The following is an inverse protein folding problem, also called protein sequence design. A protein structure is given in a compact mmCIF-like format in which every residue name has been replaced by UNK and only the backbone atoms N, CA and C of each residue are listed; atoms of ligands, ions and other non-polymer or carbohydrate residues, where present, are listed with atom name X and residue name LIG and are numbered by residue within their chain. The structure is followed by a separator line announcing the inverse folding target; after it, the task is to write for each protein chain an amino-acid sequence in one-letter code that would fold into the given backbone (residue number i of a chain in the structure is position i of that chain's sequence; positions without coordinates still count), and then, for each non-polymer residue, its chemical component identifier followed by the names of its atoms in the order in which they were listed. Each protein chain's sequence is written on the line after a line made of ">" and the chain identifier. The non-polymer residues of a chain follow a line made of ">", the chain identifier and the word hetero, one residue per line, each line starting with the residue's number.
data_IF_325592291743
#
_entry.id   IF_325592291743
#
_cell.length_a   1.000
_cell.length_b   1.000
_cell.length_c   1.000
_cell.angle_alpha   90.00
_cell.angle_beta   90.00
_cell.angle_gamma   90.00
#
_symmetry.space_group_name_H-M   'P 1'
#
loop_
_entity.id
_entity.type
_entity.pdbx_description
1 polymer ?
#
# COMPACT_ATOMS: atom_id res chain seq x y z
N UNK A 1 -19.50 -6.77 26.04
CA UNK A 1 -19.22 -8.92 25.59
C UNK A 1 -18.35 -9.42 26.78
N UNK A 2 -18.79 -10.37 27.55
CA UNK A 2 -18.18 -11.78 28.48
C UNK A 2 -17.29 -11.73 27.65
N UNK A 3 -15.89 -11.69 28.09
CA UNK A 3 -14.62 -12.70 27.34
C UNK A 3 -14.80 -14.14 27.66
N UNK A 4 -15.04 -14.57 26.58
CA UNK A 4 -15.05 -16.46 26.72
C UNK A 4 -13.94 -16.59 27.40
N UNK A 5 -13.68 -17.93 28.23
CA UNK A 5 -12.55 -18.03 28.93
C UNK A 5 -11.82 -19.79 27.11
N UNK A 6 -10.88 -19.46 27.97
CA UNK A 6 -10.55 -20.40 25.97
C UNK A 6 -10.82 -21.92 26.25
N UNK A 7 -11.65 -22.60 27.38
CA UNK A 7 -11.91 -23.63 27.31
C UNK A 7 -13.50 -23.44 27.00
N UNK A 8 -13.95 -22.63 27.46
CA UNK A 8 -15.65 -22.41 26.72
C UNK A 8 -15.39 -22.30 25.09
N UNK A 9 -14.54 -21.55 24.45
CA UNK A 9 -14.44 -20.93 23.45
C UNK A 9 -13.74 -22.20 22.94
N UNK A 10 -13.48 -23.26 23.13
CA UNK A 10 -12.67 -24.80 22.84
C UNK A 10 -14.12 -25.80 22.81
N UNK A 11 -15.40 -25.38 23.59
CA UNK A 11 -16.34 -26.32 23.67
C UNK A 11 -17.35 -25.99 22.98
N UNK A 12 -17.16 -24.43 22.15
CA UNK A 12 -18.08 -23.84 21.72
C UNK A 12 -17.99 -24.30 19.97
N UNK A 13 -16.56 -23.76 19.80
CA UNK A 13 -15.72 -24.43 18.25
C UNK A 13 -15.81 -25.82 17.86
N UNK A 14 -16.10 -26.82 18.83
CA UNK A 14 -16.30 -28.12 19.16
C UNK A 14 -17.67 -28.58 18.41
N UNK A 15 -18.60 -27.63 18.83
CA UNK A 15 -19.98 -27.81 18.66
C UNK A 15 -20.28 -27.36 17.30
N UNK A 16 -19.60 -26.46 16.58
CA UNK A 16 -19.71 -26.30 15.24
C UNK A 16 -20.22 -24.67 15.41
N UNK A 17 -19.76 -23.94 16.44
CA UNK A 17 -20.36 -22.71 16.07
C UNK A 17 -18.97 -21.82 15.52
N UNK A 18 -19.48 -21.22 14.61
CA UNK A 18 -18.55 -20.61 13.16
C UNK A 18 -17.74 -19.30 14.04
N UNK A 19 -18.31 -18.63 15.17
CA UNK A 19 -17.27 -17.24 15.48
C UNK A 19 -16.30 -18.12 16.40
N UNK A 20 -16.73 -18.94 17.55
CA UNK A 20 -15.45 -19.56 18.11
C UNK A 20 -14.73 -20.42 17.86
N UNK A 21 -15.08 -20.99 16.52
CA UNK A 21 -13.92 -21.48 15.27
C UNK A 21 -12.46 -20.50 15.19
N UNK A 22 -13.69 -19.05 14.56
CA UNK A 22 -12.68 -18.14 14.02
C UNK A 22 -11.89 -17.49 14.95
N UNK A 23 -12.34 -17.59 16.23
CA UNK A 23 -11.87 -16.89 17.41
C UNK A 23 -10.57 -17.33 17.90
N UNK A 24 -11.06 -18.88 17.80
CA UNK A 24 -9.99 -19.73 18.40
C UNK A 24 -8.74 -19.80 17.30
N UNK A 25 -9.31 -19.90 16.76
CA UNK A 25 -7.93 -19.94 14.84
C UNK A 25 -7.22 -18.96 15.20
N UNK A 26 -7.96 -17.07 15.66
CA UNK A 26 -6.88 -16.46 15.98
C UNK A 26 -6.25 -16.45 17.17
N UNK A 27 -6.69 -17.28 18.30
CA UNK A 27 -5.67 -17.36 19.45
C UNK A 27 -4.41 -18.60 18.90
N UNK A 28 -5.10 -19.48 18.24
CA UNK A 28 -3.54 -20.12 17.68
C UNK A 28 -2.71 -19.71 16.88
N UNK A 29 -2.89 -18.48 15.83
CA UNK A 29 -2.14 -17.60 15.07
C UNK A 29 -1.41 -17.09 15.97
N UNK A 30 -2.17 -16.25 17.26
CA UNK A 30 -0.94 -15.45 18.34
C UNK A 30 0.29 -16.36 18.80
N UNK A 31 -0.27 -17.58 18.92
CA UNK A 31 0.49 -18.62 19.82
C UNK A 31 1.56 -19.38 18.59
N UNK A 32 1.87 -19.00 17.70
CA UNK A 32 2.60 -19.31 16.23
C UNK A 32 2.55 -20.53 16.07
N UNK A 33 0.82 -21.23 16.45
CA UNK A 33 0.39 -22.66 15.83
C UNK A 33 0.06 -22.71 14.84
N UNK A 34 0.98 -22.71 13.86
CA UNK A 34 0.17 -22.56 12.37
C UNK A 34 -1.14 -23.72 12.03
N UNK A 35 -0.56 -24.84 12.17
CA UNK A 35 -1.42 -26.32 12.19
C UNK A 35 -3.32 -25.82 12.48
N UNK A 36 -2.96 -25.95 13.42
CA UNK A 36 -3.97 -25.58 14.83
C UNK A 36 -5.27 -24.19 14.63
N UNK A 37 -4.68 -23.50 14.11
CA UNK A 37 -4.99 -21.72 13.74
C UNK A 37 -5.54 -22.31 11.77
N UNK A 38 -4.61 -23.09 11.42
CA UNK A 38 -5.09 -23.35 9.98
C UNK A 38 -6.77 -24.33 9.84
N UNK A 39 -6.59 -25.34 10.72
CA UNK A 39 -7.66 -26.37 10.86
C UNK A 39 -8.53 -25.54 11.47
N UNK A 40 -8.83 -24.51 12.56
CA UNK A 40 -9.85 -24.05 13.18
C UNK A 40 -10.46 -22.84 12.06
N UNK A 41 -10.03 -22.31 11.20
CA UNK A 41 -10.07 -21.28 10.10
C UNK A 41 -10.83 -22.21 9.06
N UNK A 42 -10.69 -23.14 8.58
CA UNK A 42 -11.26 -24.08 7.49
C UNK A 42 -12.06 -24.31 7.98
N UNK A 43 -12.57 -24.98 9.29
CA UNK A 43 -13.65 -25.34 9.92
C UNK A 43 -14.98 -24.35 9.66
N UNK A 44 -14.33 -22.98 10.42
CA UNK A 44 -15.09 -21.90 10.36
C UNK A 44 -15.69 -21.40 8.75
N UNK A 45 -14.63 -21.65 8.29
CA UNK A 45 -15.28 -21.06 6.94
C UNK A 45 -16.08 -21.76 6.25
N UNK A 46 -15.82 -23.19 6.43
CA UNK A 46 -16.73 -24.43 6.05
C UNK A 46 -18.23 -24.05 6.55
N UNK A 47 -18.15 -23.55 7.66
CA UNK A 47 -19.46 -23.12 8.10
C UNK A 47 -20.15 -21.48 7.34
N UNK A 48 -19.39 -20.81 6.93
CA UNK A 48 -19.46 -19.63 6.00
C UNK A 48 -19.24 -18.35 6.99
N UNK A 49 -18.40 -18.25 7.87
CA UNK A 49 -18.10 -17.54 8.81
C UNK A 49 -17.25 -16.18 7.64
N UNK A 50 -18.11 -15.00 7.71
CA UNK A 50 -17.48 -14.30 6.89
C UNK A 50 -16.05 -14.15 6.77
N UNK A 51 -15.43 -13.71 8.10
CA UNK A 51 -14.01 -13.32 8.20
C UNK A 51 -13.06 -14.43 8.27
N UNK A 52 -13.35 -15.74 8.05
CA UNK A 52 -12.52 -16.77 7.96
C UNK A 52 -12.82 -16.95 6.64
N UNK A 53 -13.59 -17.00 5.64
CA UNK A 53 -13.25 -16.70 4.19
C UNK A 53 -12.46 -15.91 4.00
N UNK A 54 -12.59 -14.43 4.61
CA UNK A 54 -11.48 -13.34 4.31
C UNK A 54 -10.48 -13.76 4.61
N UNK A 55 -9.87 -14.87 5.94
CA UNK A 55 -8.47 -14.60 5.93
C UNK A 55 -8.25 -15.89 5.02
N UNK A 56 -9.11 -16.67 4.40
CA UNK A 56 -8.73 -17.76 3.50
C UNK A 56 -8.28 -17.30 2.06
N UNK A 57 -8.86 -16.27 1.47
CA UNK A 57 -9.16 -15.83 0.53
C UNK A 57 -7.66 -14.71 0.54
N UNK A 58 -7.74 -13.74 1.57
CA UNK A 58 -6.43 -13.05 1.50
C UNK A 58 -4.93 -13.84 1.86
N UNK A 59 -5.01 -15.06 2.26
CA UNK A 59 -3.60 -16.03 1.95
C UNK A 59 -3.90 -16.44 0.94
N UNK A 60 -4.72 -16.48 0.19
CA UNK A 60 -4.05 -16.58 -1.63
C UNK A 60 -3.77 -16.00 -2.62
N UNK A 61 -4.21 -14.44 -2.02
CA UNK A 61 -3.26 -13.38 -2.78
C UNK A 61 -1.86 -12.82 -2.46
N UNK A 62 -1.72 -13.61 -1.05
CA UNK A 62 0.09 -13.46 -0.31
C UNK A 62 0.72 -14.44 -0.38
N UNK A 63 0.33 -15.68 -1.36
CA UNK A 63 1.29 -16.90 -1.57
C UNK A 63 2.61 -16.32 -2.02
N UNK A 64 3.41 -17.17 -1.34
CA UNK A 64 4.83 -16.89 -2.34
C UNK A 64 5.16 -17.99 -3.56
N UNK A 65 3.84 -18.70 -3.87
CA UNK A 65 3.91 -19.48 -4.94
C UNK A 65 2.85 -19.44 -5.51
N UNK A 66 2.63 -19.39 -6.48
CA UNK A 66 1.39 -19.17 -7.64
C UNK A 66 0.16 -18.08 -7.05
N UNK A 67 0.61 -17.16 -6.84
CA UNK A 67 -0.07 -16.04 -6.28
C UNK A 67 -1.28 -15.65 -7.57
N UNK A 68 -0.47 -15.59 -8.55
CA UNK A 68 -0.98 -15.37 -9.81
C UNK A 68 -2.18 -16.12 -10.35
N UNK A 69 -1.92 -17.29 -10.06
CA UNK A 69 -2.59 -18.27 -10.59
C UNK A 69 -3.76 -18.44 -9.90
N UNK A 70 -3.67 -18.47 -7.97
CA UNK A 70 -4.33 -18.25 -7.08
C UNK A 70 -5.70 -16.68 -7.39
N UNK A 71 -5.15 -15.94 -7.76
CA UNK A 71 -5.81 -14.73 -7.99
C UNK A 71 -7.52 -14.79 -8.06
N UNK A 72 -7.84 -15.69 -9.59
CA UNK A 72 -9.27 -15.88 -9.11
C UNK A 72 -10.09 -16.29 -8.53
N UNK A 73 -9.46 -17.54 -7.79
CA UNK A 73 -9.98 -18.25 -6.88
C UNK A 73 -10.19 -17.20 -5.60
N UNK A 74 -9.02 -16.54 -5.37
CA UNK A 74 -9.06 -15.26 -4.09
C UNK A 74 -9.84 -14.58 -4.08
N UNK A 75 -10.23 -14.01 -5.54
CA UNK A 75 -11.14 -12.58 -5.85
C UNK A 75 -12.84 -13.48 -5.41
N UNK A 76 -13.05 -14.68 -5.70
CA UNK A 76 -14.38 -15.37 -5.53
C UNK A 76 -14.59 -15.67 -4.18
N UNK A 77 -13.54 -16.08 -3.14
CA UNK A 77 -13.65 -16.29 -2.20
C UNK A 77 -13.56 -14.54 -1.23
N UNK A 78 -13.09 -14.08 -1.61
CA UNK A 78 -13.40 -12.44 -0.89
C UNK A 78 -14.97 -12.19 -1.27
N UNK A 79 -15.55 -12.21 -2.48
CA UNK A 79 -16.91 -11.67 -3.15
C UNK A 79 -17.84 -12.67 -2.03
N UNK A 80 -17.34 -13.93 -1.70
CA UNK A 80 -18.48 -14.75 -1.03
C UNK A 80 -18.29 -14.23 0.32
N UNK A 81 -16.99 -14.17 0.90
CA UNK A 81 -16.79 -13.42 2.37
C UNK A 81 -17.55 -11.91 2.56
N UNK A 82 -17.09 -10.93 1.37
CA UNK A 82 -18.11 -9.35 1.78
C UNK A 82 -19.46 -10.16 1.24
N UNK A 83 -20.07 -10.66 0.81
CA UNK A 83 -21.59 -10.95 0.52
C UNK A 83 -22.17 -11.46 1.94
N UNK A 84 -21.28 -12.34 2.64
CA UNK A 84 -21.59 -13.07 3.91
C UNK A 84 -21.53 -11.67 4.97
N UNK A 85 -21.16 -10.34 5.01
CA UNK A 85 -20.88 -9.27 5.72
C UNK A 85 -19.58 -8.80 6.15
N UNK A 86 -18.61 -9.52 5.74
CA UNK A 86 -17.01 -9.29 6.20
C UNK A 86 -16.41 -7.86 5.03
N UNK A 87 -16.65 -6.70 6.20
CA UNK A 87 -15.74 -5.44 5.73
C UNK A 87 -14.69 -5.48 5.41
N UNK A 88 -13.48 -5.87 5.66
CA UNK A 88 -12.44 -6.45 5.19
C UNK A 88 -12.33 -7.37 4.39
N UNK A 89 -13.02 -7.99 3.68
CA UNK A 89 -13.10 -8.54 2.48
C UNK A 89 -13.87 -7.59 1.21
N UNK A 90 -15.16 -6.60 1.65
CA UNK A 90 -15.52 -5.59 0.81
C UNK A 90 -14.46 -4.24 0.40
N UNK A 91 -13.85 -3.97 1.18
CA UNK A 91 -12.42 -3.05 1.31
C UNK A 91 -11.41 -3.73 0.58
N UNK A 92 -10.88 -4.93 0.85
CA UNK A 92 -10.08 -5.30 -0.41
C UNK A 92 -10.58 -5.65 -1.67
N UNK A 93 -12.20 -5.95 -1.81
CA UNK A 93 -12.47 -6.01 -3.09
C UNK A 93 -12.51 -4.78 -3.76
N UNK A 94 -12.97 -3.58 -3.15
CA UNK A 94 -13.02 -2.16 -3.70
C UNK A 94 -11.30 -1.33 -4.29
N UNK A 95 -10.68 -1.81 -3.60
CA UNK A 95 -9.00 -1.95 -3.69
C UNK A 95 -8.85 -2.47 -5.06
N UNK A 96 -9.48 -3.46 -5.33
CA UNK A 96 -9.18 -5.05 -6.60
C UNK A 96 -9.99 -3.89 -7.80
N UNK A 97 -10.59 -4.30 -7.30
CA UNK A 97 -11.82 -2.92 -8.64
C UNK A 97 -10.90 -1.99 -8.76
N UNK A 98 -10.87 -1.05 -8.20
CA UNK A 98 -10.30 -0.15 -8.38
C UNK A 98 -8.86 0.22 -9.27
N UNK A 99 -7.93 -1.25 -8.78
CA UNK A 99 -7.03 -1.59 -9.55
C UNK A 99 -7.13 -2.27 -10.81
N UNK A 100 -8.55 -2.46 -11.27
CA UNK A 100 -8.89 -2.90 -12.91
C UNK A 100 -8.73 -4.55 -12.36
N UNK A 101 -8.35 -5.26 -11.41
CA UNK A 101 -8.31 -6.54 -11.21
C UNK A 101 -9.65 -7.76 -10.47
N UNK A 102 -10.64 -7.33 -10.01
CA UNK A 102 -11.56 -7.42 -9.91
C UNK A 102 -12.76 -7.28 -10.60
N UNK A 103 -12.93 -7.44 -11.95
CA UNK A 103 -13.74 -7.29 -12.63
C UNK A 103 -13.87 -5.80 -13.03
N UNK A 104 -15.32 -5.76 -13.73
CA UNK A 104 -15.34 -4.52 -14.47
C UNK A 104 -16.10 -3.29 -13.71
N UNK A 105 -16.00 -1.66 -14.24
CA UNK A 105 -16.81 -0.27 -13.42
C UNK A 105 -15.70 0.20 -12.80
N UNK A 106 -14.22 -0.18 -12.21
CA UNK A 106 -13.46 0.87 -11.34
C UNK A 106 -13.68 1.38 -10.77
N UNK A 107 -13.21 2.86 -10.53
CA UNK A 107 -13.23 3.84 -9.33
C UNK A 107 -14.97 3.96 -8.65
N UNK A 108 -16.08 3.82 -9.56
CA UNK A 108 -17.36 4.37 -9.57
C UNK A 108 -17.84 3.12 -8.61
N UNK A 109 -17.52 1.69 -8.84
CA UNK A 109 -17.74 0.44 -8.40
C UNK A 109 -16.90 0.38 -6.96
N UNK A 110 -16.02 0.57 -6.79
CA UNK A 110 -14.99 0.21 -6.02
C UNK A 110 -15.74 1.28 -4.82
N UNK A 111 -15.35 2.44 -5.13
CA UNK A 111 -16.33 3.83 -4.14
C UNK A 111 -17.84 3.12 -3.49
N UNK A 112 -18.37 2.49 -4.45
CA UNK A 112 -19.73 2.59 -3.78
C UNK A 112 -19.41 1.38 -3.10
N UNK A 113 -18.82 0.27 -3.22
CA UNK A 113 -18.29 -0.53 -2.16
C UNK A 113 -17.72 -0.33 -1.18
N UNK A 114 -16.83 1.20 -0.85
CA UNK A 114 -16.14 1.71 0.36
C UNK A 114 -17.70 2.65 0.88
N UNK A 115 -18.34 2.99 0.02
CA UNK A 115 -19.03 3.82 0.86
C UNK A 115 -20.62 2.57 1.58
N UNK A 116 -20.73 1.63 1.28
CA UNK A 116 -21.32 0.84 1.72
C UNK A 116 -20.42 0.44 3.01
N UNK A 117 -19.25 0.12 3.41
CA UNK A 117 -18.46 -0.16 4.36
C UNK A 117 -18.59 0.56 5.13
N UNK A 118 -18.60 2.22 4.95
CA UNK A 118 -18.80 3.72 5.65
C UNK A 118 -20.39 3.83 6.33
N UNK A 119 -20.68 3.20 5.38
CA UNK A 119 -22.36 3.29 6.19
C UNK A 119 -22.43 2.15 7.00
N UNK A 120 -21.99 0.75 7.34
CA UNK A 120 -21.75 -0.34 7.82
C UNK A 120 -21.38 -0.01 9.51
N UNK A 121 -19.97 1.16 9.10
CA UNK A 121 -19.83 1.77 10.71
C UNK A 121 -18.21 1.13 10.66
N UNK A 122 -17.57 0.73 9.36
CA UNK A 122 -16.17 -0.29 8.90
C UNK A 122 -15.35 1.60 9.34
N UNK A 123 -14.56 1.59 10.40
CA UNK A 123 -13.66 2.44 10.69
C UNK A 123 -12.26 2.41 9.72
N UNK A 124 -11.89 1.61 9.12
CA UNK A 124 -10.69 1.20 8.16
C UNK A 124 -11.37 1.92 7.36
N UNK A 125 -12.67 2.17 6.62
CA UNK A 125 -13.32 2.39 5.04
C UNK A 125 -13.32 3.93 5.46
N UNK A 126 -13.38 4.18 6.81
CA UNK A 126 -13.77 6.04 6.85
C UNK A 126 -12.58 6.27 6.88
N UNK A 127 -11.55 5.51 7.30
CA UNK A 127 -10.41 6.22 7.48
C UNK A 127 -9.32 6.43 5.78
N UNK A 128 -9.76 5.44 4.95
CA UNK A 128 -9.65 5.36 3.90
C UNK A 128 -9.93 6.68 2.66
N UNK A 129 -11.24 6.74 3.40
CA UNK A 129 -12.24 8.11 2.83
C UNK A 129 -11.73 9.45 2.75
N UNK A 130 -11.05 9.38 4.62
CA UNK A 130 -10.48 10.63 4.95
C UNK A 130 -8.85 10.82 3.94
N UNK A 131 -8.71 10.05 4.22
CA UNK A 131 -7.45 10.08 3.57
C UNK A 131 -7.30 10.96 2.08
N UNK A 132 -8.39 10.24 1.16
CA UNK A 132 -9.03 10.80 0.02
C UNK A 132 -9.23 11.85 -0.20
N UNK A 133 -10.60 12.80 1.01
CA UNK A 133 -10.95 13.79 1.11
C UNK A 133 -9.73 14.84 1.51
N UNK A 134 -8.81 14.43 2.37
CA UNK A 134 -7.66 15.53 2.71
C UNK A 134 -6.25 15.53 1.33
N UNK A 135 -6.70 14.53 0.79
CA UNK A 135 -5.79 15.27 -0.39
C UNK A 135 -5.88 15.68 -1.58
N UNK A 136 -7.45 15.89 -1.40
CA UNK A 136 -8.39 16.90 -2.10
C UNK A 136 -8.08 18.60 -1.75
N UNK A 137 -8.33 18.56 -0.60
CA UNK A 137 -9.06 19.39 0.13
C UNK A 137 -8.31 19.54 1.73
N UNK A 138 -7.36 20.04 2.38
CA UNK A 138 -6.64 19.45 3.32
C UNK A 138 -7.60 19.69 4.75
N UNK A 139 -8.31 20.51 4.77
CA UNK A 139 -9.25 21.14 5.91
C UNK A 139 -10.76 20.64 5.59
N UNK A 140 -10.94 19.82 4.79
CA UNK A 140 -11.77 19.09 4.47
C UNK A 140 -12.86 18.81 5.44
N UNK A 141 -13.79 19.10 6.16
CA UNK A 141 -14.69 18.81 7.33
C UNK A 141 -15.47 17.27 7.45
N UNK A 142 -15.63 16.35 5.85
CA UNK A 142 -16.17 15.31 5.97
C UNK A 142 -15.33 14.48 5.99
N UNK A 143 -13.86 14.63 5.99
CA UNK A 143 -12.74 13.62 5.80
C UNK A 143 -12.60 13.98 7.38
N UNK A 144 -12.61 15.22 8.34
CA UNK A 144 -12.52 15.07 9.55
C UNK A 144 -13.15 14.44 10.33
N UNK A 145 -14.50 14.41 9.93
CA UNK A 145 -15.38 13.90 11.09
C UNK A 145 -15.02 12.55 10.79
N UNK A 146 -15.24 12.08 9.64
CA UNK A 146 -14.80 10.56 9.80
C UNK A 146 -13.45 10.37 9.86
N UNK A 147 -12.59 10.63 10.27
CA UNK A 147 -11.53 10.54 10.72
C UNK A 147 -11.52 10.38 12.44
N UNK A 148 -12.60 11.29 12.85
CA UNK A 148 -12.49 11.36 14.19
C UNK A 148 -13.61 9.91 14.86
N UNK A 149 -14.74 9.47 13.61
CA UNK A 149 -15.27 8.66 13.65
C UNK A 149 -14.56 7.24 13.89
N UNK A 150 -13.77 6.97 12.66
CA UNK A 150 -12.69 6.24 12.85
C UNK A 150 -12.12 5.80 13.90
N UNK A 151 -11.26 6.85 14.06
CA UNK A 151 -10.30 6.97 15.62
C UNK A 151 -10.45 6.22 16.87
N UNK A 152 -12.03 6.08 17.11
CA UNK A 152 -12.48 5.39 18.33
C UNK A 152 -12.50 3.89 18.13
N UNK A 153 -11.84 3.12 17.15
CA UNK A 153 -12.09 1.83 17.33
C UNK A 153 -10.80 1.15 16.30
N UNK A 154 -10.44 2.32 15.15
CA UNK A 154 -9.04 1.83 14.86
C UNK A 154 -8.14 2.85 15.12
N UNK A 155 -6.87 2.16 15.75
CA UNK A 155 -5.68 2.47 15.78
C UNK A 155 -4.82 3.16 15.04
N UNK A 156 -5.06 3.17 13.53
CA UNK A 156 -4.15 3.75 12.79
C UNK A 156 -5.06 5.31 12.25
N UNK A 157 -6.03 5.53 12.01
CA UNK A 157 -7.33 6.53 12.28
C UNK A 157 -6.90 7.41 13.69
N UNK A 158 -6.54 6.60 14.68
CA UNK A 158 -6.10 7.57 15.97
C UNK A 158 -5.16 8.61 15.83
N UNK A 159 -3.97 7.35 15.28
CA UNK A 159 -2.14 8.24 14.82
C UNK A 159 -2.64 9.16 13.61
N UNK A 160 -3.52 8.86 12.57
CA UNK A 160 -3.56 9.99 11.95
C UNK A 160 -4.01 11.05 11.98
N UNK A 161 -4.82 11.19 12.55
CA UNK A 161 -5.82 11.80 14.01
C UNK A 161 -4.89 13.16 14.91
N UNK A 162 -3.81 12.23 15.21
CA UNK A 162 -2.97 12.70 16.56
C UNK A 162 -2.00 13.40 15.25
N UNK A 163 -1.53 12.76 14.32
CA UNK A 163 -0.19 13.87 13.45
C UNK A 163 -1.09 14.98 12.77
N UNK A 164 -2.71 14.47 12.89
CA UNK A 164 -3.23 16.44 11.79
C UNK A 164 -3.46 17.34 13.30
N UNK A 165 -3.61 16.81 14.53
CA UNK A 165 -3.88 17.81 15.61
C UNK A 165 -2.21 18.54 16.10
N UNK A 166 -1.18 18.04 15.74
CA UNK A 166 -0.04 18.15 15.75
C UNK A 166 0.76 19.25 14.84
N UNK A 167 -0.12 19.36 13.64
CA UNK A 167 0.05 20.42 12.59
C UNK A 167 -1.23 21.53 12.40
N UNK A 168 -1.52 21.50 13.86
CA UNK A 168 -2.62 22.44 13.67
C UNK A 168 -4.24 22.65 13.04
N UNK A 169 -4.36 21.16 12.48
CA UNK A 169 -5.15 20.84 11.58
C UNK A 169 -6.27 20.10 12.62
N UNK A 170 -7.60 20.36 12.43
CA UNK A 170 -8.70 20.16 13.02
C UNK A 170 -9.51 18.75 12.48
N UNK A 171 -9.59 17.91 13.84
CA UNK A 171 -10.36 16.60 13.86
C UNK A 171 -11.09 16.65 14.53
N UNK A 172 -12.83 16.83 14.44
CA UNK A 172 -13.63 16.88 15.52
C UNK A 172 -14.57 16.22 14.30
N UNK A 173 -15.46 15.95 15.41
CA UNK A 173 -17.17 15.20 15.00
C UNK A 173 -18.04 16.14 14.40
N UNK A 174 -18.82 16.06 13.05
CA UNK A 174 -19.88 16.85 13.27
C UNK A 174 -20.88 16.50 12.14
N UNK A 175 -21.79 16.63 11.39
CA UNK A 175 -23.19 15.73 10.91
C UNK A 175 -21.94 15.50 9.76
N UNK A 176 -21.17 14.75 9.41
CA UNK A 176 -21.28 14.04 8.04
C UNK A 176 -22.11 13.74 7.39
N UNK A 177 -22.28 13.80 6.17
CA UNK A 177 -23.08 13.35 4.81
C UNK A 177 -22.09 12.34 3.78
N UNK A 178 -21.78 11.45 3.76
CA UNK A 178 -21.70 10.28 3.13
C UNK A 178 -21.26 11.01 1.72
N UNK A 179 -23.11 10.99 1.27
CA UNK A 179 -23.34 11.47 -0.09
C UNK A 179 -22.36 12.36 -0.76
N UNK A 180 -22.29 14.06 0.28
CA UNK A 180 -21.53 14.88 -0.06
C UNK A 180 -19.99 14.09 -0.22
N UNK A 181 -19.63 13.52 1.06
CA UNK A 181 -18.21 13.20 0.48
C UNK A 181 -17.70 12.49 -0.03
N UNK A 182 -18.55 11.38 -1.37
CA UNK A 182 -18.50 10.64 -2.08
C UNK A 182 -18.41 11.76 -3.42
N UNK A 183 -19.33 12.40 -3.62
CA UNK A 183 -19.73 13.64 -4.47
C UNK A 183 -18.52 14.49 -4.76
N UNK A 184 -17.09 14.75 -3.88
CA UNK A 184 -16.16 15.39 -3.57
C UNK A 184 -15.44 14.28 -4.21
N UNK A 185 -15.37 12.77 -4.60
CA UNK A 185 -14.16 11.62 -4.63
C UNK A 185 -14.04 11.58 -6.48
N UNK A 186 -15.23 11.99 -7.15
CA UNK A 186 -15.09 11.99 -8.14
C UNK A 186 -14.86 12.98 -9.38
N UNK A 187 -14.31 14.22 -8.86
CA UNK A 187 -13.63 15.50 -9.56
C UNK A 187 -12.33 14.89 -9.60
N UNK A 188 -11.75 15.43 -10.89
CA UNK A 188 -10.17 15.65 -10.82
C UNK A 188 -9.56 16.26 -10.10
N UNK A 189 -8.17 16.36 -9.96
CA UNK A 189 -7.35 17.47 -8.89
C UNK A 189 -7.10 18.03 -10.35
N UNK A 190 -6.29 19.47 -10.15
CA UNK A 190 -5.69 20.46 -10.57
C UNK A 190 -4.33 19.69 -11.17
N UNK A 191 -3.76 20.47 -12.63
CA UNK A 191 -2.41 19.68 -12.92
C UNK A 191 -1.39 19.60 -12.02
N UNK A 192 -0.69 18.50 -11.69
CA UNK A 192 0.73 18.93 -10.77
C UNK A 192 1.89 19.62 -11.11
N UNK A 193 2.12 20.59 -10.54
CA UNK A 193 3.28 21.31 -11.05
C UNK A 193 4.60 20.51 -11.23
N UNK A 194 5.16 20.41 -12.75
CA UNK A 194 6.23 19.72 -12.84
C UNK A 194 7.58 20.49 -13.32
N UNK A 195 8.54 20.25 -13.04
CA UNK A 195 10.01 20.61 -13.04
C UNK A 195 11.15 20.07 -14.01
N UNK A 196 11.54 19.76 -15.53
CA UNK A 196 12.51 19.12 -15.31
C UNK A 196 14.16 19.30 -14.92
N UNK A 197 14.39 18.15 -14.36
CA UNK A 197 15.44 18.30 -13.31
C UNK A 197 16.97 17.95 -14.18
N UNK A 198 16.54 16.90 -14.99
CA UNK A 198 17.90 16.51 -15.30
C UNK A 198 17.70 15.72 -17.16
N UNK A 199 18.15 16.01 -18.12
CA UNK A 199 17.83 15.39 -19.25
C UNK A 199 18.52 14.11 -19.59
N UNK A 200 19.76 13.52 -18.98
CA UNK A 200 20.50 12.63 -19.01
C UNK A 200 20.99 12.14 -17.32
N UNK A 201 20.05 11.08 -16.48
CA UNK A 201 19.13 10.44 -16.89
C UNK A 201 18.09 11.28 -17.07
N UNK A 202 16.90 11.10 -17.95
CA UNK A 202 15.71 11.68 -17.92
C UNK A 202 14.98 11.91 -16.35
N UNK A 203 14.81 13.15 -15.70
CA UNK A 203 14.30 13.62 -13.98
C UNK A 203 13.47 14.36 -14.46
N UNK A 204 12.36 13.99 -13.76
CA UNK A 204 11.38 15.01 -13.73
C UNK A 204 10.91 15.11 -11.94
N UNK A 205 10.84 16.17 -11.26
CA UNK A 205 9.93 16.80 -9.99
C UNK A 205 8.76 16.60 -10.33
N UNK A 206 7.84 16.45 -9.74
CA UNK A 206 6.73 16.63 -9.17
C UNK A 206 6.37 17.64 -7.67
N UNK A 207 5.83 18.64 -7.60
CA UNK A 207 5.32 19.92 -6.17
C UNK A 207 4.50 18.83 -5.89
N UNK A 208 4.23 18.63 -4.87
CA UNK A 208 2.66 18.20 -4.01
C UNK A 208 1.86 17.39 -4.73
N UNK A 209 2.58 16.15 -5.42
CA UNK A 209 1.99 15.18 -6.01
C UNK A 209 0.70 14.29 -5.05
N UNK A 210 1.06 14.33 -3.70
CA UNK A 210 0.27 14.24 -2.86
C UNK A 210 0.36 14.93 -1.63
N UNK A 211 -1.46 14.80 -1.40
CA UNK A 211 -1.30 15.51 0.14
C UNK A 211 -0.63 15.15 1.11
N UNK A 212 -0.14 15.67 2.43
CA UNK A 212 0.37 15.54 3.42
C UNK A 212 -0.27 14.05 4.17
N UNK A 213 -1.47 14.48 4.34
CA UNK A 213 -2.41 13.26 5.01
C UNK A 213 -2.65 11.71 4.30
N UNK A 214 -2.43 11.95 3.03
CA UNK A 214 -2.33 10.60 1.87
C UNK A 214 -0.92 10.29 2.09
N UNK A 215 0.47 10.84 2.29
CA UNK A 215 1.35 10.50 2.56
C UNK A 215 1.58 9.79 4.13
N UNK A 216 1.00 9.99 4.91
CA UNK A 216 0.94 9.98 6.10
C UNK A 216 0.06 8.67 6.21
N UNK A 217 -0.90 8.37 5.93
CA UNK A 217 -1.90 7.25 6.09
C UNK A 217 -0.88 6.01 5.06
N UNK A 218 -0.16 6.11 3.76
CA UNK A 218 1.07 5.21 3.15
C UNK A 218 1.91 4.25 4.16
N UNK A 219 2.34 5.66 5.24
CA UNK A 219 3.07 5.32 6.03
C UNK A 219 2.77 4.97 7.00
N UNK A 220 1.89 5.44 7.83
CA UNK A 220 0.75 4.47 8.89
C UNK A 220 0.44 2.80 8.74
N UNK A 221 -0.07 2.37 7.52
CA UNK A 221 -0.77 1.35 7.16
C UNK A 221 0.73 0.24 6.91
N UNK A 222 1.40 0.92 6.61
CA UNK A 222 2.45 0.22 6.05
C UNK A 222 3.33 -0.38 7.43
N UNK A 223 2.98 0.44 8.54
CA UNK A 223 3.65 -0.21 9.56
C UNK A 223 3.89 -1.40 10.08
N UNK A 224 3.04 -2.23 10.02
CA UNK A 224 3.00 -3.74 10.65
C UNK A 224 3.40 -4.79 10.24
N UNK A 225 3.42 -4.27 8.07
CA UNK A 225 4.55 -4.80 7.26
C UNK A 225 6.11 -4.63 6.99
N UNK A 226 6.33 -3.31 7.87
CA UNK A 226 7.71 -3.04 7.32
C UNK A 226 9.04 -4.63 8.18
N UNK A 227 9.39 -5.14 6.91
CA UNK A 227 10.55 -5.98 7.30
C UNK A 227 11.66 -5.47 6.85
N UNK A 228 13.40 -5.80 6.76
CA UNK A 228 14.57 -5.43 6.65
C UNK A 228 14.21 -5.82 4.98
N UNK A 229 14.76 -4.82 4.18
CA UNK A 229 14.51 -5.26 2.76
C UNK A 229 15.72 -6.46 2.45
N UNK A 230 15.69 -7.11 1.46
CA UNK A 230 16.70 -8.44 1.16
C UNK A 230 17.41 -7.67 -0.38
N UNK A 231 18.15 -8.63 -0.59
CA UNK A 231 18.89 -8.41 -1.79
C UNK A 231 18.94 -9.68 -2.37
N UNK A 232 18.56 -10.23 -4.06
CA UNK A 232 18.82 -11.38 -4.14
C UNK A 232 20.03 -11.22 -4.60
N UNK A 233 20.79 -12.16 -3.79
CA UNK A 233 22.20 -12.58 -4.12
C UNK A 233 22.33 -13.02 -5.41
N UNK A 234 23.02 -12.50 -6.90
CA UNK A 234 23.29 -13.16 -8.59
C UNK A 234 23.96 -14.24 -8.33
N UNK A 235 24.65 -14.64 -7.02
CA UNK A 235 25.59 -15.89 -7.20
C UNK A 235 24.87 -17.37 -6.80
N UNK A 236 23.68 -17.14 -5.66
CA UNK A 236 23.12 -18.09 -4.84
C UNK A 236 21.24 -17.96 -5.60
N UNK A 237 21.01 -16.52 -6.13
CA UNK A 237 19.52 -16.48 -6.30
C UNK A 237 19.05 -16.45 -5.33
N UNK A 238 19.66 -16.37 -3.79
CA UNK A 238 18.82 -16.42 -2.74
C UNK A 238 18.61 -14.91 -2.11
N UNK A 239 17.52 -14.29 -2.01
CA UNK A 239 16.77 -12.81 -1.22
C UNK A 239 17.88 -13.04 0.87
N UNK A 240 18.57 -12.15 0.74
CA UNK A 240 19.23 -12.27 1.92
C UNK A 240 19.25 -10.54 2.39
N UNK A 241 19.44 -10.54 3.88
CA UNK A 241 19.56 -8.93 4.41
C UNK A 241 20.95 -8.72 3.78
N UNK A 242 21.35 -7.46 3.34
CA UNK A 242 22.48 -7.32 2.54
C UNK A 242 22.94 -5.79 3.23
N UNK A 243 24.37 -5.55 3.56
CA UNK A 243 25.28 -4.37 3.79
C UNK A 243 24.39 -2.93 2.95
N UNK A 244 24.38 -3.81 0.93
CA UNK A 244 23.89 -2.88 -0.28
C UNK A 244 22.79 -2.17 0.07
N UNK A 245 21.09 -2.77 0.82
CA UNK A 245 20.21 -1.93 1.24
C UNK A 245 19.64 -2.18 2.24
N UNK A 246 19.94 -1.36 3.56
CA UNK A 246 19.94 -1.42 4.73
C UNK A 246 18.37 -1.15 5.18
N UNK A 247 17.32 -0.46 4.14
CA UNK A 247 16.24 0.23 4.69
C UNK A 247 15.33 -0.97 5.55
N UNK A 248 14.42 -0.58 5.71
CA UNK A 248 12.89 -1.54 6.22
C UNK A 248 12.11 -1.10 4.87
N UNK A 249 11.02 -2.37 4.37
CA UNK A 249 9.81 -1.94 3.50
C UNK A 249 8.87 -2.75 3.59
N UNK A 250 8.10 -2.83 3.10
CA UNK A 250 5.93 -3.56 2.76
C UNK A 250 5.70 -3.13 1.77
N UNK A 251 5.84 -3.95 0.88
CA UNK A 251 5.33 -3.84 -1.11
C UNK A 251 3.38 -4.30 -0.21
N UNK A 252 3.54 -2.71 -0.49
CA UNK A 252 1.24 -3.04 -0.87
C UNK A 252 0.84 -3.89 -2.26
N UNK A 253 1.03 -5.15 -2.15
CA UNK A 253 0.24 -5.77 -3.42
C UNK A 253 -0.71 -6.11 -3.11
N UNK A 254 -1.64 -6.56 -3.38
CA UNK A 254 -3.11 -7.28 -4.16
C UNK A 254 -3.91 -7.21 -2.61
N UNK A 255 -3.01 -8.39 -1.94
CA UNK A 255 -3.48 -8.82 -0.76
C UNK A 255 -3.53 -7.98 0.47
N UNK A 256 -2.73 -6.29 0.43
CA UNK A 256 -2.70 -5.54 1.85
C UNK A 256 -2.85 -4.24 0.69
N UNK A 257 -3.32 -4.11 -0.35
CA UNK A 257 -3.54 -2.80 -0.72
C UNK A 257 -4.72 -2.68 0.30
N UNK A 258 -5.13 -1.14 -0.09
CA UNK A 258 -5.98 -0.47 0.14
C UNK A 258 -6.64 0.55 -0.93
N UNK A 259 -7.46 1.40 -0.92
CA UNK A 259 -8.07 2.36 -1.97
C UNK A 259 -6.70 3.62 -1.89
N UNK A 260 -6.41 4.06 -0.72
CA UNK A 260 -5.29 5.20 -0.81
C UNK A 260 -4.20 4.91 -1.69
N UNK A 261 -3.27 3.66 -1.64
CA UNK A 261 -2.56 3.15 -2.11
C UNK A 261 -2.68 2.72 -3.21
N UNK A 262 -3.59 2.10 -4.01
CA UNK A 262 -3.82 1.92 -5.13
C UNK A 262 -4.18 3.53 -5.98
N UNK A 263 -4.95 4.74 -5.46
CA UNK A 263 -4.89 5.64 -5.71
C UNK A 263 -3.67 6.84 -6.03
N UNK A 264 -2.56 6.42 -4.95
CA UNK A 264 -1.42 6.64 -5.11
C UNK A 264 -0.57 5.92 -6.31
N UNK A 265 -0.86 4.85 -6.26
CA UNK A 265 -0.17 3.83 -7.72
C UNK A 265 -0.52 4.51 -8.77
N UNK A 266 -1.81 4.64 -8.79
CA UNK A 266 -2.12 5.26 -10.29
C UNK A 266 -1.87 6.73 -10.48
N UNK A 267 -1.57 7.30 -9.89
CA UNK A 267 -1.24 8.71 -9.82
C UNK A 267 0.12 9.01 -9.92
N UNK A 268 0.89 8.12 -9.67
CA UNK A 268 2.39 7.77 -9.79
C UNK A 268 2.40 7.59 -11.37
N UNK A 269 1.69 6.49 -11.52
CA UNK A 269 1.97 5.96 -12.89
C UNK A 269 1.61 7.28 -13.90
N UNK A 270 0.44 7.93 -13.69
CA UNK A 270 0.17 8.74 -14.40
C UNK A 270 1.11 9.97 -14.94
N UNK A 271 1.73 10.31 -13.84
CA UNK A 271 2.98 11.33 -13.75
C UNK A 271 4.43 10.66 -14.40
N UNK A 272 4.15 9.33 -14.28
CA UNK A 272 5.20 8.42 -15.04
C UNK A 272 4.84 8.00 -16.47
N UNK A 273 3.81 8.93 -17.30
CA UNK A 273 2.82 8.71 -18.31
C UNK A 273 3.50 7.24 -19.04
N UNK A 274 2.49 6.61 -18.03
CA UNK A 274 2.67 5.32 -17.85
C UNK A 274 1.24 4.36 -17.89
N UNK A 275 0.24 3.82 -18.27
CA UNK A 275 -0.65 2.80 -17.47
C UNK A 275 -0.20 2.57 -16.11
N UNK A 276 -1.36 1.81 -15.59
CA UNK A 276 -1.25 1.64 -13.79
C UNK A 276 -0.79 0.02 -13.74
N UNK A 277 -1.12 -0.78 -15.15
CA UNK A 277 -1.07 -2.10 -14.95
C UNK A 277 0.50 -2.16 -15.06
N UNK A 278 0.70 -1.16 -15.81
CA UNK A 278 2.78 -1.18 -15.98
C UNK A 278 3.56 -1.14 -14.54
N UNK A 279 2.33 -0.80 -13.43
CA UNK A 279 3.28 -0.53 -12.44
C UNK A 279 3.76 -1.93 -11.35
N UNK A 280 4.89 -2.11 -10.33
CA UNK A 280 4.92 -3.31 -9.76
C UNK A 280 3.80 -3.06 -8.75
N UNK A 281 3.96 -3.54 -7.27
CA UNK A 281 3.55 -3.36 -6.22
C UNK A 281 3.52 -2.15 -5.58
N UNK A 282 3.47 -1.11 -5.19
CA UNK A 282 3.94 -0.08 -4.17
C UNK A 282 5.01 -0.16 -3.19
N UNK A 283 5.64 0.02 -3.04
CA UNK A 283 6.53 -0.69 -2.09
C UNK A 283 6.93 0.89 -1.24
N UNK A 284 6.29 0.83 0.03
CA UNK A 284 6.79 1.66 1.38
C UNK A 284 8.27 1.26 1.64
N UNK A 285 9.26 2.30 1.88
CA UNK A 285 10.77 2.51 2.48
C UNK A 285 10.97 3.25 3.47
N UNK A 286 11.51 3.06 4.26
CA UNK A 286 11.56 3.40 5.50
C UNK A 286 13.51 3.63 6.05
N UNK A 287 13.68 4.26 6.04
CA UNK A 287 15.58 4.97 6.69
C UNK A 287 15.45 5.29 7.46
N UNK A 288 16.60 4.93 8.54
CA UNK A 288 16.73 5.64 9.93
C UNK A 288 18.18 5.92 10.34
N UNK A 289 19.00 6.50 11.42
CA UNK A 289 19.71 7.29 10.83
C UNK A 289 21.09 5.95 10.86
N UNK A 290 21.79 6.19 9.69
CA UNK A 290 22.82 5.01 9.42
C UNK A 290 22.54 4.56 7.92
N UNK A 291 21.26 4.41 8.03
CA UNK A 291 20.54 3.27 6.80
C UNK A 291 20.68 4.17 5.69
N UNK A 292 20.44 3.33 4.59
CA UNK A 292 21.34 3.94 3.16
C UNK A 292 20.63 2.61 2.14
N UNK A 293 20.87 2.96 0.77
CA UNK A 293 20.91 2.35 -0.50
C UNK A 293 22.00 2.72 -1.28
N UNK A 294 22.97 1.51 -1.30
CA UNK A 294 24.26 2.09 -2.59
C UNK A 294 24.36 2.12 -3.71
N UNK A 295 24.91 2.94 -4.33
CA UNK A 295 24.43 3.00 -5.76
C UNK A 295 24.22 1.86 -6.70
N UNK A 296 23.04 1.55 -7.32
CA UNK A 296 22.69 0.86 -7.69
C UNK A 296 21.64 1.15 -9.62
N UNK A 297 21.50 0.39 -10.02
CA UNK A 297 20.21 0.70 -11.23
C UNK A 297 18.89 -0.12 -10.92
N UNK A 298 17.95 0.69 -11.35
CA UNK A 298 16.15 0.30 -11.40
C UNK A 298 16.25 -0.57 -12.61
N UNK A 299 16.69 -0.57 -13.27
CA UNK A 299 16.64 -1.32 -14.87
C UNK A 299 17.00 -2.65 -14.49
N UNK A 300 16.57 -4.15 -15.10
CA UNK A 300 16.95 -5.32 -14.53
C UNK A 300 18.23 -5.71 -15.47
N UNK A 301 19.20 -6.01 -15.38
CA UNK A 301 20.10 -7.16 -15.37
C UNK A 301 19.59 -7.98 -16.70
N UNK A 302 20.60 -8.44 -17.68
CA UNK A 302 20.47 -9.32 -19.18
C UNK A 302 19.51 -10.44 -18.57
N UNK A 303 20.49 -10.96 -17.57
CA UNK A 303 19.97 -12.48 -16.79
C UNK A 303 19.45 -12.42 -15.65
N UNK A 304 18.22 -11.31 -15.82
CA UNK A 304 17.35 -11.55 -14.20
C UNK A 304 16.04 -12.04 -14.68
N UNK A 305 15.84 -12.95 -14.08
CA UNK A 305 14.55 -14.25 -14.47
C UNK A 305 13.33 -13.13 -14.78
N UNK A 306 13.24 -12.10 -14.13
CA UNK A 306 12.11 -10.87 -13.70
C UNK A 306 12.01 -10.66 -15.08
N UNK A 307 13.27 -10.25 -16.31
CA UNK A 307 12.87 -9.14 -17.49
C UNK A 307 12.23 -10.14 -18.26
N UNK A 308 11.95 -11.40 -18.05
CA UNK A 308 11.81 -12.41 -19.54
C UNK A 308 10.19 -12.60 -19.25
N UNK A 309 9.99 -12.67 -17.76
CA UNK A 309 8.64 -12.96 -17.08
C UNK A 309 7.47 -11.65 -17.50
N UNK A 310 8.51 -10.56 -16.74
CA UNK A 310 7.35 -9.42 -16.49
C UNK A 310 8.03 -7.84 -17.58
N UNK A 311 8.93 -8.36 -18.69
CA UNK A 311 9.67 -7.07 -19.05
C UNK A 311 10.79 -6.51 -18.54
N UNK A 312 11.22 -4.86 -18.67
CA UNK A 312 11.94 -4.31 -18.09
C UNK A 312 11.43 -3.26 -17.58
N UNK A 313 12.30 -2.84 -16.34
CA UNK A 313 11.88 -1.57 -15.50
C UNK A 313 12.05 -0.28 -16.37
N UNK A 314 11.59 0.45 -17.01
CA UNK A 314 12.06 1.77 -17.78
C UNK A 314 11.27 2.88 -17.22
N UNK A 315 11.00 3.19 -16.18
CA UNK A 315 10.67 4.14 -15.08
C UNK A 315 10.43 3.69 -14.10
N UNK A 316 11.08 5.02 -12.45
CA UNK A 316 10.94 4.60 -11.37
C UNK A 316 9.94 5.78 -11.28
N UNK A 317 8.89 5.86 -10.02
CA UNK A 317 8.10 7.05 -9.82
C UNK A 317 8.61 6.66 -7.87
N UNK A 318 9.28 7.98 -6.89
CA UNK A 318 9.53 8.01 -5.94
C UNK A 318 8.62 9.00 -5.34
N UNK A 319 8.05 8.89 -4.15
CA UNK A 319 7.04 9.66 -3.70
C UNK A 319 7.59 9.64 -2.21
N UNK A 320 8.01 11.19 -1.95
CA UNK A 320 8.73 11.51 -0.34
C UNK A 320 7.01 11.65 0.31
N UNK A 321 7.32 10.83 1.73
CA UNK A 321 6.28 10.55 2.44
C UNK A 321 6.61 11.45 3.61
N UNK A 322 7.62 12.04 3.72
CA UNK A 322 8.22 12.67 5.06
C UNK A 322 8.98 13.98 4.55
N UNK A 323 9.17 14.88 5.43
CA UNK A 323 10.25 15.73 5.35
C UNK A 323 11.17 16.04 6.86
N UNK A 324 12.06 16.59 7.02
CA UNK A 324 12.93 17.68 8.01
C UNK A 324 13.61 16.43 8.82
N UNK A 325 14.13 15.30 7.86
CA UNK A 325 15.59 14.59 7.82
C UNK A 325 16.82 15.33 7.47
N UNK A 326 18.10 15.01 8.00
CA UNK A 326 19.02 15.27 7.64
C UNK A 326 20.02 14.49 7.01
N UNK A 327 20.60 14.23 5.39
CA UNK A 327 21.06 13.58 4.62
C UNK A 327 20.04 12.42 4.14
N UNK A 328 20.15 11.21 3.62
CA UNK A 328 19.31 10.81 2.84
C UNK A 328 18.65 10.86 1.48
N UNK A 329 19.39 12.05 1.10
CA UNK A 329 19.04 12.40 -0.56
C UNK A 329 19.17 11.20 -1.33
N UNK A 330 18.34 11.55 -2.28
CA UNK A 330 18.58 10.76 -3.88
C UNK A 330 19.16 11.42 -5.02
N UNK A 331 20.71 10.86 -4.50
CA UNK A 331 21.77 10.72 -5.19
C UNK A 331 21.95 10.47 -6.54
N UNK A 332 21.86 11.21 -7.91
CA UNK A 332 22.06 10.48 -9.37
C UNK A 332 23.58 10.52 -9.84
N UNK A 333 24.41 9.74 -9.81
CA UNK A 333 26.04 9.74 -9.57
C UNK A 333 26.57 10.55 -10.98
N UNK A 334 25.80 10.21 -12.09
CA UNK A 334 26.39 10.96 -13.38
C UNK A 334 26.07 12.44 -13.58
N UNK A 335 24.90 13.12 -13.06
CA UNK A 335 24.85 14.27 -13.18
C UNK A 335 25.17 14.73 -11.78
N UNK A 336 25.79 14.50 -11.01
CA UNK A 336 25.69 14.85 -9.60
C UNK A 336 24.64 15.25 -9.06
N UNK A 337 23.71 15.26 -8.90
CA UNK A 337 22.39 15.67 -8.60
C UNK A 337 21.85 14.70 -7.21
N UNK A 338 21.69 15.74 -6.32
CA UNK A 338 21.30 14.88 -5.18
C UNK A 338 19.70 16.00 -5.07
N UNK A 339 18.81 15.00 -4.30
CA UNK A 339 17.34 15.39 -4.54
C UNK A 339 16.96 14.96 -3.17
N UNK A 340 16.21 15.77 -2.08
CA UNK A 340 15.54 15.61 -0.82
C UNK A 340 14.06 16.24 -1.32
N UNK A 341 13.54 15.61 -1.54
CA UNK A 341 11.74 16.20 -1.64
C UNK A 341 10.99 16.55 -0.24
N UNK A 342 9.80 17.62 -0.74
CA UNK A 342 9.59 17.95 0.45
C UNK A 342 8.05 16.86 0.83
N UNK A 343 7.50 16.41 1.77
CA UNK A 343 6.14 15.82 2.18
C UNK A 343 5.59 15.51 0.96
N UNK A 344 5.06 14.87 0.07
CA UNK A 344 4.15 14.82 -1.13
C UNK A 344 4.72 15.28 -2.62
N UNK A 345 6.19 15.68 -2.38
CA UNK A 345 7.05 15.51 -3.49
C UNK A 345 7.04 14.47 -4.33
N UNK A 346 6.83 14.22 -5.54
CA UNK A 346 7.13 12.92 -6.15
C UNK A 346 8.27 13.23 -7.33
N UNK A 347 9.43 12.46 -7.88
CA UNK A 347 10.64 12.27 -8.37
C UNK A 347 10.45 10.77 -9.58
N UNK A 348 10.54 11.19 -10.28
CA UNK A 348 10.04 10.42 -11.52
C UNK A 348 11.20 10.20 -12.81
N UNK A 349 12.43 9.22 -12.35
CA UNK A 349 13.51 9.47 -13.26
C UNK A 349 13.07 8.11 -14.51
N UNK A 350 13.64 8.44 -15.84
CA UNK A 350 14.07 6.78 -16.79
C UNK A 350 15.04 6.28 -16.50
N UNK A 351 14.55 4.88 -16.44
CA UNK A 351 15.59 3.18 -16.19
C UNK A 351 16.95 3.09 -17.51
N UNK A 352 15.51 3.62 -18.74
CA UNK A 352 16.19 3.04 -19.93
C UNK A 352 15.85 4.39 -20.43
N UNK A 353 17.39 4.58 -21.94
CA UNK A 353 17.05 5.49 -22.85
C UNK A 353 16.09 6.00 -23.84
N UNK A 354 15.71 6.59 -24.55
CA UNK A 354 15.23 6.52 -25.73
C UNK A 354 14.68 5.55 -26.52
N UNK A 355 15.94 4.88 -27.07
CA UNK A 355 16.00 3.47 -27.46
C UNK A 355 15.36 2.13 -26.77
N UNK A 356 15.03 2.45 -25.36
CA UNK A 356 14.67 1.60 -24.78
C UNK A 356 15.85 0.81 -23.68
N UNK A 357 17.45 1.17 -24.25
CA UNK A 357 18.16 0.65 -23.86
C UNK A 357 18.22 0.66 -22.27
N UNK A 358 18.91 0.21 -21.45
CA UNK A 358 19.22 0.57 -20.15
C UNK A 358 20.26 1.87 -20.34
N UNK A 359 19.95 2.85 -19.26
CA UNK A 359 20.54 3.55 -18.88
C UNK A 359 21.73 4.04 -17.84
N UNK A 360 22.63 3.66 -17.79
CA UNK A 360 23.86 3.48 -16.93
C UNK A 360 23.82 5.08 -16.25
N UNK A 361 23.48 6.12 -16.99
CA UNK A 361 23.69 7.52 -15.96
C UNK A 361 22.51 7.61 -15.07
N UNK A 362 21.52 6.55 -15.22
CA UNK A 362 20.02 6.36 -14.22
C UNK A 362 20.73 5.89 -12.71
N UNK A 363 22.00 5.72 -12.88
CA UNK A 363 22.75 5.11 -11.44
C UNK A 363 22.48 6.20 -9.75
N UNK A 364 21.71 5.77 -9.28
CA UNK A 364 21.54 6.64 -8.12
C UNK A 364 21.72 5.68 -7.00
N UNK A 365 21.14 6.17 -5.46
CA UNK A 365 21.28 6.22 -4.50
C UNK A 365 21.26 6.33 -3.29
N UNK A 366 20.48 5.91 -2.29
CA UNK A 366 19.59 6.76 -1.31
C UNK A 366 20.49 7.10 -0.33
N UNK A 367 21.50 7.95 -0.30
CA UNK A 367 22.56 8.51 0.93
C UNK A 367 22.11 8.12 2.20
N UNK A 368 23.15 8.05 3.07
CA UNK A 368 22.55 7.82 4.80
C UNK A 368 21.59 8.98 5.50
N UNK A 369 20.82 8.47 5.84
CA UNK A 369 20.16 8.99 6.61
C UNK A 369 21.30 9.85 8.06
N UNK A 370 21.44 11.04 8.60
CA UNK A 370 21.79 11.28 9.56
C UNK A 370 21.47 11.63 10.65
N UNK A 371 19.89 11.92 10.20
CA UNK A 371 19.45 12.78 11.49
C UNK A 371 17.81 12.42 11.36
N UNK A 372 16.76 12.06 11.89
CA UNK A 372 15.63 12.24 11.76
C UNK A 372 15.31 10.46 10.69
N UNK A 373 13.91 10.22 10.32
CA UNK A 373 13.89 9.15 9.59
C UNK A 373 13.53 9.66 8.25
N UNK A 374 13.71 9.00 7.11
CA UNK A 374 13.21 9.16 5.64
C UNK A 374 12.21 8.30 5.51
N UNK A 375 10.89 8.43 4.79
CA UNK A 375 9.94 7.67 4.18
C UNK A 375 9.63 8.01 2.67
N UNK A 376 9.56 7.03 1.85
CA UNK A 376 9.41 6.55 0.61
C UNK A 376 8.03 6.11 0.13
N UNK A 377 7.54 6.27 -0.84
CA UNK A 377 6.93 5.27 -1.74
C UNK A 377 7.16 4.55 -3.20
N UNK A 378 7.62 3.68 -3.55
CA UNK A 378 8.54 3.56 -4.77
C UNK A 378 7.97 3.08 -5.72
N UNK A 379 7.42 3.46 -6.71
CA UNK A 379 6.60 2.51 -7.55
C UNK A 379 7.73 2.01 -8.95
N UNK A 380 7.93 1.20 -9.32
CA UNK A 380 8.48 0.66 -10.61
C UNK A 380 7.71 0.45 -11.67
N UNK A 381 8.19 0.64 -12.74
CA UNK A 381 7.24 0.70 -14.02
C UNK A 381 7.66 0.00 -15.32
N UNK A 382 6.42 -1.23 -15.54
CA UNK A 382 7.06 -1.96 -16.75
C UNK A 382 7.36 -1.56 -18.36
N UNK A 383 7.85 -2.05 -18.93
CA UNK A 383 7.66 -1.89 -20.45
C UNK A 383 6.37 -2.27 -20.84
N UNK A 384 6.04 -3.13 -19.95
CA UNK A 384 4.09 -4.46 -20.72
C UNK A 384 3.95 -4.37 -19.10
N UNK A 385 2.25 -4.93 -19.38
CA UNK A 385 1.34 -4.99 -18.08
C UNK A 385 2.70 -6.05 -17.14
N UNK A 386 2.13 -5.38 -15.95
CA UNK A 386 2.66 -6.46 -14.48
C UNK A 386 1.51 -6.87 -14.34
N UNK A 387 1.50 -8.09 -14.43
CA UNK A 387 0.50 -9.54 -14.28
C UNK A 387 1.19 -9.76 -12.61
N UNK A 388 2.05 -9.42 -11.90
CA UNK A 388 2.48 -10.01 -10.90
C UNK A 388 1.55 -9.76 -9.12
#
# INVERSE_FOLDING_TARGET
>A
MTVLTTAELERLAQADDAEAQYALAAQFAQAQQADEAKYWLERSAALGHPDALFTLAGGLLTASEGAVEKRPEAIAGLREAAAKGSMAALRILAALTAAGVAGEGGWPVALGMLREACERGDAAAMREVAALLFDREPDDEDGASLLANAAETDRFAAALASRRAHRGRRTAKSATSLERAFTKLTEERDEIASEQVSLAPKIVRFRGAAGIDLCDHLAVSALPRLRRQEIVDPRDNIAKPHPHRTAWGAGLGFGFADIPSVFASQRLARLARLPHEHGEALTILRYRPGEQYHPHHDFLGPNDPDLYVHGQRIRTALLYLNEGFIGGETHFLAPNIKFAGRTGDALVFHNVDDAGAPDVSARHAGLPVLRGEKWLASLWLRDRPFAG
#
